data_IF_019308991231
#
_entry.id   IF_019308991231
#
_cell.length_a   1.000
_cell.length_b   1.000
_cell.length_c   1.000
_cell.angle_alpha   90.00
_cell.angle_beta   90.00
_cell.angle_gamma   90.00
#
_symmetry.space_group_name_H-M   'P 1'
#
loop_
_entity.id
_entity.type
_entity.pdbx_description
1 polymer ?
#
# COMPACT_ATOMS: atom_id res chain seq x y z
N UNK A 1 -26.56 -1.30 -41.47
CA UNK A 1 -25.62 -0.05 -42.14
C UNK A 1 -25.76 0.90 -41.58
N UNK A 2 -24.80 1.01 -40.50
CA UNK A 2 -24.57 2.27 -39.82
C UNK A 2 -23.15 3.01 -40.11
N UNK A 3 -23.02 4.21 -40.48
CA UNK A 3 -21.80 4.81 -41.45
C UNK A 3 -20.31 4.88 -40.27
N UNK A 4 -19.52 3.98 -41.06
CA UNK A 4 -18.26 4.54 -40.80
C UNK A 4 -17.63 6.49 -40.54
N UNK A 5 -17.52 6.58 -39.32
CA UNK A 5 -16.70 8.44 -39.54
C UNK A 5 -15.49 7.51 -39.52
N UNK A 6 -14.93 8.02 -40.60
CA UNK A 6 -13.50 8.00 -40.64
C UNK A 6 -12.84 9.56 -40.35
N UNK A 7 -12.16 9.87 -39.13
CA UNK A 7 -11.71 11.30 -38.87
C UNK A 7 -10.64 10.54 -39.11
N UNK A 8 -9.84 11.36 -40.33
CA UNK A 8 -8.33 11.19 -40.61
C UNK A 8 -7.41 12.34 -39.42
N UNK A 9 -6.78 12.40 -38.26
CA UNK A 9 -5.76 13.70 -38.02
C UNK A 9 -4.59 13.26 -38.35
N UNK A 10 -4.84 14.31 -39.27
CA UNK A 10 -3.06 14.10 -39.55
C UNK A 10 -2.41 15.48 -38.73
N UNK A 11 -1.27 15.26 -38.42
CA UNK A 11 0.09 15.75 -38.18
C UNK A 11 0.25 16.85 -36.88
N UNK A 12 1.36 17.13 -36.17
CA UNK A 12 2.57 17.08 -36.94
C UNK A 12 3.95 16.25 -36.00
N UNK A 13 4.61 16.34 -37.17
CA UNK A 13 6.37 15.83 -36.12
C UNK A 13 6.74 17.02 -35.56
N UNK A 14 6.73 16.70 -34.49
CA UNK A 14 7.57 17.54 -33.60
C UNK A 14 8.95 16.90 -33.18
N UNK A 15 9.89 17.24 -33.29
CA UNK A 15 11.58 17.05 -33.40
C UNK A 15 11.86 17.29 -31.63
N UNK A 16 11.93 16.40 -31.06
CA UNK A 16 12.99 16.12 -29.96
C UNK A 16 14.15 16.28 -30.08
N UNK A 17 15.03 17.14 -30.32
CA UNK A 17 16.35 17.65 -29.30
C UNK A 17 16.69 16.95 -28.18
N UNK A 18 17.45 15.65 -28.37
CA UNK A 18 17.83 14.96 -27.26
C UNK A 18 19.16 16.06 -26.94
N UNK A 19 18.97 16.75 -25.91
CA UNK A 19 20.15 17.32 -25.03
C UNK A 19 20.73 16.83 -23.96
N UNK A 20 21.85 16.37 -24.44
CA UNK A 20 22.38 15.15 -22.81
C UNK A 20 22.46 16.06 -21.59
N UNK A 21 22.19 15.15 -20.61
CA UNK A 21 22.29 15.85 -19.41
C UNK A 21 23.58 14.25 -19.15
N UNK A 22 24.49 15.56 -18.00
CA UNK A 22 25.96 15.23 -17.66
C UNK A 22 25.20 14.26 -16.25
N UNK A 23 26.48 12.86 -16.23
CA UNK A 23 26.81 12.39 -15.34
C UNK A 23 26.58 13.14 -13.88
N UNK A 24 25.91 13.29 -12.96
CA UNK A 24 26.05 13.66 -11.64
C UNK A 24 26.03 12.81 -10.63
N UNK A 25 27.58 12.12 -10.22
CA UNK A 25 28.01 11.70 -9.17
C UNK A 25 27.09 12.31 -8.08
N UNK A 26 26.36 11.09 -6.66
CA UNK A 26 26.55 11.51 -5.65
C UNK A 26 27.42 10.57 -4.82
N UNK A 27 28.32 11.40 -4.26
CA UNK A 27 28.94 11.14 -2.77
C UNK A 27 28.18 10.87 -1.85
N UNK A 28 28.77 10.08 -0.75
CA UNK A 28 29.06 9.50 0.15
C UNK A 28 27.72 9.90 1.29
N UNK A 29 27.29 8.53 1.90
CA UNK A 29 26.66 8.43 3.50
C UNK A 29 26.71 6.94 3.50
N UNK A 30 26.95 6.99 5.24
CA UNK A 30 27.89 7.13 6.36
C UNK A 30 28.27 6.19 7.01
N UNK A 31 29.47 6.18 8.11
CA UNK A 31 29.92 5.23 8.78
C UNK A 31 28.95 4.87 9.92
N UNK A 32 29.04 3.17 9.90
CA UNK A 32 28.19 2.73 10.64
C UNK A 32 29.02 2.65 11.86
N UNK A 33 28.12 3.26 13.18
CA UNK A 33 28.97 3.21 14.87
C UNK A 33 28.37 1.67 14.84
N UNK A 34 29.33 0.88 15.35
CA UNK A 34 28.73 0.00 16.29
C UNK A 34 29.30 -0.07 17.36
N UNK A 35 27.66 0.51 18.01
CA UNK A 35 27.87 0.59 19.63
C UNK A 35 27.77 -1.00 20.22
N UNK A 36 28.85 -1.47 21.13
CA UNK A 36 28.71 -2.51 21.91
C UNK A 36 28.05 -2.20 22.95
N UNK A 37 27.76 -3.61 23.23
CA UNK A 37 26.41 -3.58 24.47
C UNK A 37 27.77 -4.47 25.40
N UNK A 38 28.12 -3.63 26.45
CA UNK A 38 28.39 -4.23 27.93
C UNK A 38 27.73 -4.97 28.99
N UNK A 39 28.42 -5.99 29.38
CA UNK A 39 27.01 -6.93 30.04
C UNK A 39 27.29 -6.36 31.59
N UNK A 40 26.55 -6.44 32.78
CA UNK A 40 26.41 -6.03 34.35
C UNK A 40 25.89 -7.34 34.96
N UNK A 41 26.45 -7.27 36.01
CA UNK A 41 26.38 -8.77 36.77
C UNK A 41 25.44 -8.82 37.85
N UNK A 42 24.86 -10.04 38.78
CA UNK A 42 23.79 -9.85 39.06
C UNK A 42 23.90 -9.61 41.09
N UNK A 43 23.09 -9.36 41.78
CA UNK A 43 22.47 -10.00 43.20
C UNK A 43 21.63 -9.64 43.24
N UNK A 44 21.01 -10.30 44.78
CA UNK A 44 20.77 -11.21 45.37
C UNK A 44 19.28 -11.53 45.42
N UNK A 45 19.30 -12.56 46.06
CA UNK A 45 17.48 -12.94 46.58
C UNK A 45 17.50 -11.93 47.73
N UNK A 46 15.93 -12.32 47.79
CA UNK A 46 15.12 -11.81 49.23
C UNK A 46 14.02 -13.03 49.32
N UNK A 47 13.99 -13.77 50.42
CA UNK A 47 12.95 -14.92 51.03
C UNK A 47 12.27 -13.39 51.86
N UNK A 48 10.80 -14.14 51.72
CA UNK A 48 9.90 -13.35 52.14
C UNK A 48 8.89 -14.19 52.42
N UNK A 49 7.93 -15.11 53.23
CA UNK A 49 7.48 -15.87 52.87
C UNK A 49 5.71 -15.02 53.63
N UNK A 50 4.71 -15.07 52.72
CA UNK A 50 3.54 -14.63 53.30
C UNK A 50 2.41 -15.32 52.41
N UNK A 51 1.62 -16.16 53.20
CA UNK A 51 0.95 -17.51 52.31
C UNK A 51 -0.27 -16.34 51.81
N UNK A 52 -0.20 -16.24 50.75
CA UNK A 52 -1.27 -15.60 50.24
C UNK A 52 -2.45 -16.13 49.71
N UNK A 53 -3.73 -16.14 49.35
CA UNK A 53 -4.99 -17.08 49.36
C UNK A 53 -5.30 -17.32 47.78
N UNK A 54 -5.54 -18.46 47.68
CA UNK A 54 -5.64 -19.07 46.41
C UNK A 54 -5.84 -18.13 45.10
N UNK A 55 -5.62 -17.76 43.90
CA UNK A 55 -5.76 -17.06 43.16
C UNK A 55 -6.95 -17.97 42.41
N UNK A 56 -7.56 -17.09 42.26
CA UNK A 56 -8.92 -17.32 41.31
C UNK A 56 -8.56 -17.89 39.74
N UNK A 57 -8.82 -19.42 39.44
CA UNK A 57 -8.59 -19.23 38.07
C UNK A 57 -8.79 -18.26 36.95
N UNK A 58 -7.90 -17.63 36.57
CA UNK A 58 -7.36 -16.39 35.83
C UNK A 58 -7.41 -17.26 34.38
N UNK A 59 -9.19 -16.78 34.17
CA UNK A 59 -9.69 -17.13 32.79
C UNK A 59 -8.41 -16.77 31.46
N UNK A 60 -8.03 -17.40 30.99
CA UNK A 60 -6.99 -16.72 29.80
C UNK A 60 -7.85 -16.30 28.99
N UNK A 61 -7.13 -14.73 28.62
CA UNK A 61 -7.72 -14.06 27.77
C UNK A 61 -7.56 -14.41 26.37
N UNK A 62 -8.88 -14.48 25.83
CA UNK A 62 -9.02 -15.35 24.50
C UNK A 62 -8.38 -14.37 23.05
N UNK A 63 -7.94 -15.39 22.60
CA UNK A 63 -7.12 -14.72 21.18
C UNK A 63 -7.65 -13.96 20.49
N UNK A 64 -6.87 -12.57 20.73
CA UNK A 64 -7.36 -11.16 19.94
C UNK A 64 -7.41 -12.24 18.49
N UNK A 65 -8.70 -11.75 17.37
CA UNK A 65 -9.36 -11.87 16.12
C UNK A 65 -7.68 -11.54 15.20
N UNK A 66 -7.08 -11.92 14.59
CA UNK A 66 -6.05 -11.46 14.00
C UNK A 66 -6.39 -10.94 12.76
N UNK A 67 -6.20 -9.79 12.25
CA UNK A 67 -6.35 -8.75 11.36
C UNK A 67 -5.86 -8.75 10.25
N UNK A 68 -5.81 -9.19 8.53
CA UNK A 68 -5.04 -9.25 8.07
C UNK A 68 -4.37 -7.97 7.63
N UNK A 69 -3.16 -8.18 7.35
CA UNK A 69 -2.23 -6.91 7.00
C UNK A 69 -2.41 -6.67 5.50
N UNK A 70 -2.93 -7.59 4.56
CA UNK A 70 -2.78 -7.06 3.38
C UNK A 70 -4.30 -7.14 2.66
N UNK A 71 -4.82 -6.58 1.49
CA UNK A 71 -6.05 -6.60 0.85
C UNK A 71 -5.32 -7.44 -0.89
N UNK A 72 -5.81 -8.33 -1.29
CA UNK A 72 -5.87 -8.36 -2.69
C UNK A 72 -6.89 -7.59 -3.70
N UNK A 73 -6.02 -7.00 -4.95
CA UNK A 73 -6.42 -6.14 -5.84
C UNK A 73 -6.40 -6.89 -6.95
N UNK A 74 -7.24 -7.10 -8.14
CA UNK A 74 -7.70 -8.02 -8.95
C UNK A 74 -8.09 -6.54 -10.02
N UNK A 75 -7.37 -6.87 -11.28
CA UNK A 75 -8.30 -5.79 -12.08
C UNK A 75 -8.18 -6.64 -13.16
N UNK A 76 -9.86 -6.36 -14.08
CA UNK A 76 -10.06 -7.01 -14.92
C UNK A 76 -9.82 -6.08 -16.05
N UNK A 77 -9.39 -4.70 -15.95
CA UNK A 77 -9.14 -3.56 -16.86
C UNK A 77 -7.99 -4.01 -18.15
N UNK A 78 -9.10 -4.13 -19.40
CA UNK A 78 -7.59 -4.22 -20.50
C UNK A 78 -6.51 -3.97 -20.13
N UNK A 79 -6.38 -2.53 -20.00
CA UNK A 79 -4.57 -2.19 -19.65
C UNK A 79 -4.05 -1.68 -18.64
N UNK A 80 -2.96 -1.24 -18.15
CA UNK A 80 -2.44 -1.04 -17.28
C UNK A 80 -3.02 0.15 -16.05
N UNK A 81 -3.48 -0.07 -15.28
CA UNK A 81 -4.20 1.47 -14.59
C UNK A 81 -3.40 1.63 -13.48
N UNK A 82 -2.97 3.16 -13.29
CA UNK A 82 -2.38 3.84 -12.41
C UNK A 82 -3.76 3.82 -10.86
N UNK A 83 -3.27 3.40 -10.19
CA UNK A 83 -3.48 3.41 -8.84
C UNK A 83 -2.79 4.31 -7.44
N UNK A 84 -3.80 4.49 -6.16
CA UNK A 84 -2.99 5.10 -5.50
C UNK A 84 -3.47 4.40 -4.15
N UNK A 85 -2.85 4.12 -3.00
CA UNK A 85 -3.03 3.63 -2.03
C UNK A 85 -3.09 5.34 -0.67
N UNK A 86 -4.48 5.35 -0.25
CA UNK A 86 -3.80 6.57 0.69
C UNK A 86 -5.04 7.45 0.76
N UNK A 87 -5.26 8.34 1.74
CA UNK A 87 -6.78 8.89 2.00
C UNK A 87 -6.93 9.83 0.62
N UNK A 88 -6.19 10.91 0.06
CA UNK A 88 -6.05 11.76 -1.41
C UNK A 88 -5.17 11.52 -1.95
N UNK A 89 -5.47 10.99 -3.40
CA UNK A 89 -4.81 11.49 -4.34
C UNK A 89 -3.83 12.80 -4.53
N UNK A 90 -2.69 13.34 -4.94
CA UNK A 90 -2.10 14.39 -5.29
C UNK A 90 -1.75 15.23 -4.16
N UNK A 91 -2.57 14.95 -2.87
CA UNK A 91 -2.27 16.19 -1.97
C UNK A 91 -2.24 15.28 -0.82
N UNK A 92 -2.33 14.24 -0.26
CA UNK A 92 -1.91 13.46 0.45
C UNK A 92 -0.94 12.18 0.75
N UNK A 93 -0.92 11.86 2.18
CA UNK A 93 0.13 10.94 1.81
C UNK A 93 -0.54 9.53 1.76
N UNK A 94 0.35 8.77 0.24
CA UNK A 94 0.19 7.66 0.52
C UNK A 94 1.15 7.59 -0.96
N UNK A 95 0.85 6.27 -1.67
CA UNK A 95 1.93 5.53 -2.47
C UNK A 95 1.03 5.20 -3.88
N UNK A 96 2.09 5.72 -4.89
CA UNK A 96 1.56 5.81 -6.30
C UNK A 96 1.60 4.36 -6.43
N UNK A 97 1.23 3.45 -7.77
CA UNK A 97 1.29 2.19 -7.95
C UNK A 97 0.71 2.26 -9.54
N UNK A 98 0.81 0.90 -10.03
CA UNK A 98 -0.31 0.69 -11.28
C UNK A 98 -0.30 -0.93 -11.09
N UNK A 99 -2.01 -1.36 -11.98
CA UNK A 99 -1.76 -2.34 -11.70
C UNK A 99 -1.79 -2.80 -13.46
N UNK A 100 -0.92 -3.99 -14.00
CA UNK A 100 -1.55 -4.56 -14.93
C UNK A 100 -2.93 -5.31 -15.24
N UNK A 101 -2.97 -5.53 -16.65
CA UNK A 101 -4.26 -6.16 -17.22
C UNK A 101 -4.86 -7.54 -16.71
N UNK A 102 -5.54 -7.72 -16.32
CA UNK A 102 -6.15 -8.92 -15.83
C UNK A 102 -5.27 -9.86 -14.85
N UNK A 103 -4.75 -9.00 -13.92
CA UNK A 103 -3.57 -9.04 -12.85
C UNK A 103 -4.27 -9.03 -11.51
N UNK A 104 -3.46 -9.85 -10.35
CA UNK A 104 -3.60 -9.83 -9.11
C UNK A 104 -2.60 -8.98 -8.13
N UNK A 105 -2.59 -8.01 -7.56
CA UNK A 105 -1.81 -7.82 -6.71
C UNK A 105 -2.24 -7.73 -5.24
N UNK A 106 -1.36 -8.08 -4.42
CA UNK A 106 -1.51 -7.74 -2.62
C UNK A 106 -0.38 -6.39 -2.42
N UNK A 107 -1.66 -5.27 -1.40
CA UNK A 107 -1.43 -4.03 -1.12
C UNK A 107 -1.71 -3.72 0.55
N UNK A 108 -0.39 -3.44 1.32
CA UNK A 108 -0.34 -3.48 2.32
C UNK A 108 -1.34 -2.52 3.66
N UNK A 109 -1.96 -2.90 4.51
CA UNK A 109 -3.44 -2.14 5.11
C UNK A 109 -2.49 -1.35 5.93
N UNK A 110 -3.82 -0.24 7.02
CA UNK A 110 -2.72 0.24 8.12
C UNK A 110 -3.14 -1.00 9.00
N UNK A 111 -2.32 -0.71 10.73
CA UNK A 111 -2.71 -1.49 11.20
C UNK A 111 -4.23 -1.83 11.90
N UNK A 112 -4.94 -1.04 11.86
CA UNK A 112 -6.31 -0.96 11.92
C UNK A 112 -7.07 -1.46 11.09
N UNK A 113 -6.30 -2.16 9.99
CA UNK A 113 -6.89 -3.05 8.69
C UNK A 113 -7.51 -2.15 8.16
N UNK A 114 -7.71 -0.39 8.10
CA UNK A 114 -7.94 0.17 6.94
C UNK A 114 -7.36 0.29 5.42
N UNK A 115 -7.36 0.59 4.58
CA UNK A 115 -7.03 1.41 3.44
C UNK A 115 -7.60 1.80 2.65
N UNK A 116 -7.64 3.10 1.77
CA UNK A 116 -8.51 4.03 0.72
C UNK A 116 -7.56 3.36 -0.83
N UNK A 117 -8.08 2.98 -1.57
CA UNK A 117 -7.70 2.69 -3.04
C UNK A 117 -8.40 3.19 -3.99
N UNK A 118 -7.62 4.03 -4.76
CA UNK A 118 -8.15 4.91 -5.56
C UNK A 118 -7.61 4.70 -6.97
N UNK A 119 -8.83 4.38 -7.85
CA UNK A 119 -8.05 5.17 -9.49
C UNK A 119 -7.36 6.60 -9.75
N UNK A 120 -6.41 6.56 -10.38
CA UNK A 120 -6.39 7.92 -10.42
C UNK A 120 -6.12 8.34 -12.32
N UNK A 121 -6.08 9.28 -12.76
CA UNK A 121 -5.62 9.80 -13.99
C UNK A 121 -3.95 10.03 -14.36
N UNK A 122 -3.89 10.65 -15.30
CA UNK A 122 -2.18 10.98 -15.69
C UNK A 122 -1.93 11.99 -14.96
N UNK A 123 -2.85 12.67 -14.38
CA UNK A 123 -2.22 14.82 -13.39
C UNK A 123 -2.67 13.55 -12.08
N UNK A 124 -2.83 12.08 -12.18
CA UNK A 124 -2.90 12.19 -10.33
C UNK A 124 -4.09 12.53 -10.09
N UNK A 125 -5.51 13.13 -10.54
CA UNK A 125 -6.80 13.00 -10.19
C UNK A 125 -7.39 11.74 -9.94
N UNK A 126 -8.31 11.89 -8.41
CA UNK A 126 -8.93 10.48 -8.89
C UNK A 126 -10.64 10.39 -9.35
N UNK A 127 -10.12 9.37 -10.01
CA UNK A 127 -11.22 8.85 -11.05
C UNK A 127 -12.19 7.61 -10.25
N UNK A 128 -12.01 6.99 -9.55
CA UNK A 128 -12.85 6.28 -8.28
C UNK A 128 -12.45 6.20 -7.33
N UNK A 129 -12.76 5.47 -6.05
CA UNK A 129 -12.04 4.83 -4.69
C UNK A 129 -13.03 4.16 -4.20
N UNK A 130 -12.39 2.89 -3.81
CA UNK A 130 -12.95 2.61 -2.56
C UNK A 130 -12.19 2.49 -0.86
N UNK A 131 -13.47 2.25 -0.28
CA UNK A 131 -12.39 2.08 1.58
C UNK A 131 -12.71 0.34 1.61
N UNK A 132 -11.37 0.25 1.71
CA UNK A 132 -11.27 -0.80 2.50
C UNK A 132 -11.04 -0.73 4.31
N UNK A 133 -11.76 -1.91 4.48
CA UNK A 133 -11.94 -2.22 5.86
C UNK A 133 -11.29 -3.38 6.31
N UNK A 134 -11.23 -3.97 7.81
CA UNK A 134 -10.41 -4.78 8.27
C UNK A 134 -11.82 -6.56 7.26
N UNK A 135 -12.82 -6.30 7.05
CA UNK A 135 -13.82 -7.42 6.27
C UNK A 135 -13.45 -7.45 5.12
N UNK A 136 -12.92 -6.63 4.42
CA UNK A 136 -13.02 -6.62 2.92
C UNK A 136 -11.61 -8.16 2.86
N UNK A 137 -11.77 -8.55 1.67
CA UNK A 137 -10.93 -9.74 1.30
C UNK A 137 -10.22 -9.45 -0.08
N UNK A 138 -11.02 -8.47 -1.01
CA UNK A 138 -10.37 -7.83 -2.23
C UNK A 138 -11.06 -6.66 -2.76
N UNK A 139 -10.30 -5.73 -3.54
CA UNK A 139 -10.77 -5.01 -4.25
C UNK A 139 -10.54 -5.29 -5.61
N UNK A 140 -11.63 -5.09 -6.54
CA UNK A 140 -12.30 -5.23 -8.27
C UNK A 140 -12.04 -3.77 -8.65
N UNK A 141 -11.04 -3.86 -9.69
CA UNK A 141 -11.33 -2.86 -11.03
C UNK A 141 -11.79 -3.69 -12.09
N UNK A 142 -13.26 -3.02 -12.35
CA UNK A 142 -13.71 -3.17 -13.60
C UNK A 142 -13.19 -3.32 -14.85
N UNK A 143 -13.67 -3.48 -16.05
CA UNK A 143 -13.37 -3.56 -17.17
C UNK A 143 -13.35 -2.41 -18.12
N UNK A 144 -14.33 -1.67 -17.47
CA UNK A 144 -14.33 0.37 -17.71
C UNK A 144 -12.90 0.97 -17.18
N UNK A 145 -12.28 0.72 -16.61
CA UNK A 145 -10.55 0.76 -15.76
C UNK A 145 -11.42 1.94 -15.11
N UNK A 146 -12.56 2.32 -14.48
CA UNK A 146 -13.43 3.69 -13.95
C UNK A 146 -13.99 3.34 -12.76
N UNK A 147 -14.42 1.99 -12.85
CA UNK A 147 -14.76 1.59 -11.27
C UNK A 147 -13.99 0.84 -10.55
N UNK A 148 -14.30 0.53 -9.39
CA UNK A 148 -13.56 -0.19 -8.03
C UNK A 148 -14.43 -0.15 -6.76
N UNK A 149 -14.62 -1.54 -6.67
CA UNK A 149 -15.50 -2.14 -6.11
C UNK A 149 -14.73 -3.18 -4.83
N UNK A 150 -15.51 -3.50 -3.18
CA UNK A 150 -14.41 -4.06 -2.01
C UNK A 150 -15.51 -5.17 -1.90
N UNK A 151 -14.87 -6.43 -1.95
CA UNK A 151 -15.65 -7.31 -1.75
C UNK A 151 -15.34 -8.21 -0.37
#
# INVERSE_FOLDING_TARGET
MRRLALVLFTLPLVNCVMLQRPAGDPQSAPETNAAALEPTPSSPSTAGGAMSPAPAPHASPAPAAHVPTTVQIHSDCPKTTPIFYGDKPKFGSGTKSSIGSNTTTSAPRKADGSLTVWIIDEHENGVANVRVDASTKRVEIDRSCKNISAR
#
